data_IF_722899006657
#
_entry.id   IF_722899006657
#
_cell.length_a   1.000
_cell.length_b   1.000
_cell.length_c   1.000
_cell.angle_alpha   90.00
_cell.angle_beta   90.00
_cell.angle_gamma   90.00
#
_symmetry.space_group_name_H-M   'P 1'
#
loop_
_entity.id
_entity.type
_entity.pdbx_description
1 polymer ?
#
# COMPACT_ATOMS: atom_id res chain seq x y z
N UNK A 1 62.12 -2.83 9.87
CA UNK A 1 61.51 -1.73 9.85
C UNK A 1 60.24 -2.33 9.80
N UNK A 2 59.47 -2.05 10.81
CA UNK A 2 57.88 -1.88 10.83
C UNK A 2 57.32 -1.51 12.07
N UNK A 3 56.67 -0.44 11.67
CA UNK A 3 55.99 0.63 11.97
C UNK A 3 54.38 0.03 11.91
N UNK A 4 53.56 -0.30 12.87
CA UNK A 4 52.60 -0.12 12.90
C UNK A 4 51.82 0.35 14.11
N UNK A 5 51.19 1.17 13.52
CA UNK A 5 50.52 2.32 15.15
C UNK A 5 49.56 3.13 14.28
N UNK A 6 47.90 2.37 14.44
CA UNK A 6 46.91 3.28 14.67
C UNK A 6 46.23 4.51 14.12
N UNK A 7 45.40 3.83 13.13
CA UNK A 7 44.73 5.25 12.51
C UNK A 7 43.37 4.45 12.69
N UNK A 8 42.84 5.21 13.65
CA UNK A 8 41.12 4.77 13.90
C UNK A 8 39.83 4.83 12.80
N UNK A 9 39.15 3.79 13.18
CA UNK A 9 38.39 3.18 11.90
C UNK A 9 37.45 4.34 11.77
N UNK A 10 37.06 4.51 10.53
CA UNK A 10 36.24 5.86 10.01
C UNK A 10 34.97 4.48 9.97
N UNK A 11 33.97 4.85 10.67
CA UNK A 11 32.89 4.42 11.03
C UNK A 11 31.66 4.98 9.67
N UNK A 12 32.15 4.33 8.48
CA UNK A 12 31.18 4.62 7.91
C UNK A 12 29.52 3.81 8.19
N UNK A 13 28.94 4.91 8.88
CA UNK A 13 27.44 4.72 8.54
C UNK A 13 26.97 4.83 7.03
N UNK A 14 26.99 3.30 6.62
CA UNK A 14 26.57 3.23 5.17
C UNK A 14 25.22 3.45 5.50
N UNK A 15 24.41 4.78 4.87
CA UNK A 15 23.01 5.10 4.95
C UNK A 15 22.41 3.27 4.21
N UNK A 16 21.94 2.95 5.53
CA UNK A 16 20.72 1.90 4.91
C UNK A 16 20.08 2.26 3.86
N UNK A 17 20.19 1.84 2.35
CA UNK A 17 18.77 2.02 1.47
C UNK A 17 17.62 2.37 2.54
N UNK A 18 17.13 3.20 2.53
CA UNK A 18 15.34 2.87 2.76
C UNK A 18 15.34 2.39 1.52
N UNK A 19 14.34 1.15 2.09
CA UNK A 19 14.32 -0.14 1.34
C UNK A 19 12.44 0.79 0.91
N UNK A 20 12.77 1.13 -0.57
CA UNK A 20 11.47 1.38 -1.25
C UNK A 20 10.42 0.03 -0.43
N UNK A 21 9.49 0.07 -0.50
CA UNK A 21 8.56 -0.62 -0.23
C UNK A 21 8.01 -0.99 -1.76
N UNK A 22 8.09 -2.34 -1.62
CA UNK A 22 7.93 -2.32 -3.11
C UNK A 22 5.84 -2.13 -3.08
N UNK A 23 5.87 -1.53 -4.57
CA UNK A 23 4.88 -1.38 -4.91
C UNK A 23 3.85 -2.25 -4.90
N UNK A 24 2.65 -2.05 -4.53
CA UNK A 24 1.70 -3.45 -3.95
C UNK A 24 1.54 -4.19 -5.10
N UNK A 25 1.10 -5.20 -5.45
CA UNK A 25 1.39 -6.19 -6.26
C UNK A 25 0.09 -5.87 -7.18
N UNK A 26 -0.13 -5.37 -8.71
CA UNK A 26 -0.93 -4.59 -8.90
C UNK A 26 -2.19 -5.35 -9.23
N UNK A 27 -2.11 -7.07 -9.06
CA UNK A 27 -3.30 -8.20 -9.20
C UNK A 27 -4.03 -7.89 -7.84
N UNK A 28 -3.26 -7.66 -6.95
CA UNK A 28 -3.63 -7.23 -5.21
C UNK A 28 -4.24 -6.16 -5.01
N UNK A 29 -3.71 -5.22 -6.12
CA UNK A 29 -4.89 -3.73 -5.90
C UNK A 29 -5.76 -4.02 -6.36
N UNK A 30 -5.52 -4.48 -7.18
CA UNK A 30 -6.86 -4.97 -8.23
C UNK A 30 -7.93 -5.50 -7.74
N UNK A 31 -7.50 -6.56 -7.03
CA UNK A 31 -8.70 -7.68 -6.16
C UNK A 31 -8.86 -6.98 -5.28
N UNK A 32 -8.40 -5.96 -4.26
CA UNK A 32 -8.71 -4.87 -3.33
C UNK A 32 -10.03 -3.89 -4.47
N UNK A 33 -9.63 -3.01 -5.10
CA UNK A 33 -10.28 -2.49 -6.05
C UNK A 33 -12.11 -3.36 -6.48
N UNK A 34 -11.36 -4.53 -6.64
CA UNK A 34 -12.96 -5.71 -7.04
C UNK A 34 -13.94 -5.82 -5.92
N UNK A 35 -13.08 -6.11 -4.90
CA UNK A 35 -13.60 -5.95 -3.84
C UNK A 35 -14.69 -5.19 -2.79
N UNK A 36 -13.86 -3.63 -2.99
CA UNK A 36 -14.62 -2.44 -3.21
C UNK A 36 -16.08 -2.59 -3.61
N UNK A 37 -15.97 -2.79 -5.28
CA UNK A 37 -17.09 -2.60 -6.03
C UNK A 37 -17.70 -3.66 -5.58
N UNK A 38 -17.67 -4.85 -5.28
CA UNK A 38 -18.51 -5.75 -5.02
C UNK A 38 -19.32 -5.18 -4.01
N UNK A 39 -18.57 -4.94 -2.61
CA UNK A 39 -19.06 -4.68 -1.20
C UNK A 39 -20.17 -3.15 -1.73
N UNK A 40 -19.64 -2.27 -2.87
CA UNK A 40 -20.32 -1.35 -3.24
C UNK A 40 -21.20 -1.08 -4.26
N UNK A 41 -22.27 -2.30 -4.51
CA UNK A 41 -23.08 -1.95 -6.33
C UNK A 41 -23.33 -0.51 -6.55
N UNK A 42 -23.97 0.27 -5.28
CA UNK A 42 -24.19 1.52 -5.49
C UNK A 42 -22.92 2.43 -5.72
N UNK A 43 -21.90 2.15 -6.53
CA UNK A 43 -20.99 2.99 -6.82
C UNK A 43 -21.29 4.16 -6.70
N UNK A 44 -21.95 4.77 -7.29
CA UNK A 44 -22.45 6.50 -7.09
C UNK A 44 -22.32 6.99 -5.50
N UNK A 45 -23.00 5.81 -4.36
CA UNK A 45 -23.14 6.62 -3.32
C UNK A 45 -21.86 6.39 -2.67
N UNK A 46 -21.10 5.26 -3.00
CA UNK A 46 -19.62 5.31 -2.42
C UNK A 46 -18.72 6.62 -2.46
N UNK A 47 -18.94 7.27 -4.06
CA UNK A 47 -18.14 8.43 -4.21
C UNK A 47 -18.62 9.77 -3.76
N UNK A 48 -20.12 9.64 -3.29
CA UNK A 48 -20.71 10.78 -2.64
C UNK A 48 -19.74 10.42 -1.37
N UNK A 49 -19.32 9.47 -0.66
CA UNK A 49 -19.04 9.67 0.60
C UNK A 49 -17.85 10.11 0.63
N UNK A 50 -17.00 10.91 -0.65
CA UNK A 50 -15.20 11.56 -0.26
C UNK A 50 -14.71 10.28 -0.17
N UNK A 51 -13.37 11.50 0.20
CA UNK A 51 -12.41 10.17 0.52
C UNK A 51 -12.05 9.51 1.31
N UNK A 52 -12.77 9.99 2.84
CA UNK A 52 -12.88 9.03 3.60
C UNK A 52 -13.80 7.63 3.43
N UNK A 53 -14.93 7.69 3.27
CA UNK A 53 -15.73 6.98 2.74
C UNK A 53 -15.04 5.77 1.55
N UNK A 54 -14.20 6.28 1.03
CA UNK A 54 -13.31 5.42 0.06
C UNK A 54 -12.51 4.46 0.43
N UNK A 55 -11.77 5.52 1.48
CA UNK A 55 -10.29 4.69 2.12
C UNK A 55 -10.90 3.98 3.81
N UNK A 56 -12.11 4.03 3.92
CA UNK A 56 -12.71 3.27 4.41
C UNK A 56 -13.39 1.64 3.91
N UNK A 57 -13.92 1.88 2.63
CA UNK A 57 -14.22 0.57 2.01
C UNK A 57 -13.23 -0.12 1.44
N UNK A 58 -12.00 0.64 1.27
CA UNK A 58 -10.63 0.07 1.23
C UNK A 58 -9.99 -1.22 1.69
N UNK A 59 -10.65 -0.07 3.07
CA UNK A 59 -9.70 -0.62 4.23
C UNK A 59 -10.65 -1.92 4.75
N UNK A 60 -11.50 -2.35 4.58
CA UNK A 60 -12.80 -3.38 4.86
C UNK A 60 -12.54 -4.33 3.83
N UNK A 61 -12.08 -3.72 2.14
CA UNK A 61 -11.79 -4.76 1.44
C UNK A 61 -10.59 -5.22 1.47
N UNK A 62 -9.97 -4.98 2.05
CA UNK A 62 -8.85 -5.40 2.42
C UNK A 62 -8.56 -6.40 3.55
N UNK A 63 -8.88 -5.97 4.69
CA UNK A 63 -9.14 -6.73 5.43
C UNK A 63 -10.19 -7.93 5.69
N UNK A 64 -11.20 -7.85 4.69
CA UNK A 64 -11.82 -9.24 4.06
C UNK A 64 -10.71 -9.99 3.61
N UNK A 65 -9.97 -9.52 2.38
CA UNK A 65 -8.82 -10.43 1.63
C UNK A 65 -7.85 -11.11 2.58
N UNK A 66 -7.44 -10.10 3.41
CA UNK A 66 -6.52 -10.50 4.68
C UNK A 66 -6.94 -11.74 6.13
N UNK A 67 -8.28 -11.69 5.93
CA UNK A 67 -9.11 -12.69 6.55
C UNK A 67 -8.95 -14.10 5.50
N UNK A 68 -9.21 -13.66 4.09
CA UNK A 68 -9.49 -15.26 3.44
C UNK A 68 -7.89 -15.55 2.88
N UNK A 69 -6.85 -14.97 3.39
CA UNK A 69 -5.31 -15.61 2.81
C UNK A 69 -5.05 -14.88 1.59
N UNK A 70 -5.96 -13.79 0.71
CA UNK A 70 -5.55 -13.33 -0.60
C UNK A 70 -4.41 -12.18 -0.52
N UNK A 71 -3.84 -11.60 0.66
CA UNK A 71 -3.59 -10.81 0.89
C UNK A 71 -1.96 -11.30 1.40
N UNK A 72 -0.55 -10.65 0.04
CA UNK A 72 0.55 -11.21 0.84
C UNK A 72 1.21 -10.10 1.28
N UNK A 73 0.76 -9.00 0.32
CA UNK A 73 1.47 -7.57 0.44
C UNK A 73 1.11 -6.99 1.94
N UNK A 74 1.27 -5.70 1.88
CA UNK A 74 1.30 -4.90 2.93
C UNK A 74 -0.40 -4.46 3.20
N UNK A 75 -0.88 -4.46 3.79
CA UNK A 75 -3.00 -4.57 3.73
C UNK A 75 -2.88 -2.80 3.61
N UNK A 76 -2.08 -2.19 4.18
CA UNK A 76 -2.07 -0.65 4.21
C UNK A 76 -1.21 0.25 3.18
N UNK A 77 -0.29 -0.78 2.63
CA UNK A 77 -0.40 0.05 1.16
C UNK A 77 -1.72 -0.14 -0.02
N UNK A 78 -1.40 -1.77 -0.06
CA UNK A 78 -2.94 -2.23 -0.57
C UNK A 78 -4.45 -1.60 -1.01
N UNK A 79 -4.97 -1.22 0.87
CA UNK A 79 -5.59 -0.65 0.78
C UNK A 79 -5.48 0.71 0.29
N UNK A 80 -4.18 1.87 0.20
CA UNK A 80 -3.95 3.18 0.09
C UNK A 80 -3.95 3.55 -1.78
N UNK A 81 -3.34 2.47 -2.17
CA UNK A 81 -3.30 2.58 -4.15
C UNK A 81 -5.04 1.89 -4.17
N UNK A 82 -5.20 1.16 -3.65
CA UNK A 82 -6.80 0.35 -4.48
C UNK A 82 -7.93 1.58 -3.95
N UNK A 83 -7.75 2.78 -2.71
CA UNK A 83 -8.33 3.66 -2.47
C UNK A 83 -8.29 4.61 -3.24
N UNK A 84 -6.95 5.05 -3.69
CA UNK A 84 -6.39 6.26 -4.72
C UNK A 84 -7.26 5.48 -6.08
N UNK A 85 -6.77 4.14 -6.23
CA UNK A 85 -7.78 4.17 -8.03
C UNK A 85 -9.56 4.09 -7.88
N UNK A 86 -9.36 3.58 -6.68
CA UNK A 86 -11.49 3.72 -6.89
C UNK A 86 -11.50 5.37 -6.71
N UNK A 87 -11.22 6.26 -6.07
CA UNK A 87 -11.19 7.50 -6.03
C UNK A 87 -10.83 8.39 -7.01
N UNK A 88 -9.81 8.05 -8.26
CA UNK A 88 -9.64 8.09 -9.67
C UNK A 88 -11.07 7.83 -10.56
N UNK A 89 -11.38 6.80 -10.44
CA UNK A 89 -12.93 6.25 -10.99
C UNK A 89 -13.69 7.22 -10.71
N UNK A 90 -14.13 7.25 -9.37
CA UNK A 90 -15.13 8.48 -8.76
C UNK A 90 -15.00 9.91 -9.54
N UNK A 91 -14.21 10.45 -9.80
CA UNK A 91 -13.45 11.40 -10.24
C UNK A 91 -13.97 11.50 -11.88
N UNK A 92 -13.95 10.44 -12.52
CA UNK A 92 -14.44 10.17 -14.04
C UNK A 92 -12.73 9.86 -14.29
N UNK A 93 -12.11 9.05 -14.02
CA UNK A 93 -10.78 8.97 -14.50
C UNK A 93 -10.85 7.74 -15.20
#
# INVERSE_FOLDING_TARGET
MLKHITGLAIVLLAALPVAAQPASDPAEVDAVVAAVKAANPDFKSLCQKGPDGIRKASTEAVMGLMASGKVKGNPQALGGEAGQKVGRECRGG
#
